data_IF_063398705003
#
_entry.id   IF_063398705003
#
_cell.length_a   1.000
_cell.length_b   1.000
_cell.length_c   1.000
_cell.angle_alpha   90.00
_cell.angle_beta   90.00
_cell.angle_gamma   90.00
#
_symmetry.space_group_name_H-M   'P 1'
#
loop_
_entity.id
_entity.type
_entity.pdbx_description
1 polymer ?
#
# COMPACT_ATOMS: atom_id res chain seq x y z
N UNK A 1 9.30 29.94 -48.96
CA UNK A 1 9.89 28.82 -48.23
C UNK A 1 9.08 28.88 -46.70
N UNK A 2 8.23 29.03 -46.52
CA UNK A 2 7.65 28.83 -45.24
C UNK A 2 8.29 27.62 -44.88
N UNK A 3 9.10 27.56 -43.45
CA UNK A 3 9.17 27.03 -42.18
C UNK A 3 7.90 26.17 -41.67
N UNK A 4 7.20 24.94 -42.50
CA UNK A 4 6.46 24.14 -41.30
C UNK A 4 6.87 23.87 -39.90
N UNK A 5 6.29 24.13 -38.40
CA UNK A 5 6.70 24.57 -37.15
C UNK A 5 6.27 23.26 -37.28
N UNK A 6 6.68 21.97 -37.29
CA UNK A 6 6.52 20.75 -36.63
C UNK A 6 6.08 20.51 -35.52
N UNK A 7 4.97 20.20 -34.95
CA UNK A 7 4.39 19.90 -34.27
C UNK A 7 5.21 19.21 -33.48
N UNK A 8 5.58 20.13 -32.25
CA UNK A 8 6.03 19.52 -30.50
C UNK A 8 4.99 18.48 -30.29
N UNK A 9 4.20 17.43 -30.81
CA UNK A 9 3.83 16.32 -29.66
C UNK A 9 4.01 16.07 -28.47
N UNK A 10 4.08 16.31 -27.28
CA UNK A 10 4.83 16.09 -26.41
C UNK A 10 5.11 14.39 -26.52
N UNK A 11 6.48 14.06 -26.34
CA UNK A 11 7.11 13.07 -26.55
C UNK A 11 5.97 11.68 -25.57
N UNK A 12 5.38 11.06 -26.47
CA UNK A 12 4.48 10.57 -26.23
C UNK A 12 5.26 9.22 -25.12
N UNK A 13 4.70 9.40 -23.65
CA UNK A 13 5.04 8.34 -22.96
C UNK A 13 5.39 7.01 -23.55
N UNK A 14 6.29 6.78 -23.62
CA UNK A 14 6.75 5.11 -25.11
C UNK A 14 6.03 4.34 -24.48
N UNK A 15 4.99 3.65 -25.20
CA UNK A 15 4.31 2.13 -24.94
C UNK A 15 5.21 1.44 -23.51
N UNK A 16 6.48 1.22 -23.73
CA UNK A 16 7.32 0.61 -23.05
C UNK A 16 7.07 1.46 -21.69
N UNK A 17 7.43 2.74 -21.87
CA UNK A 17 7.13 3.24 -20.23
C UNK A 17 6.30 2.81 -19.45
N UNK A 18 5.29 2.71 -20.35
CA UNK A 18 3.88 2.54 -19.57
C UNK A 18 3.54 1.14 -19.21
N UNK A 19 4.16 0.32 -20.06
CA UNK A 19 4.38 -1.46 -19.53
C UNK A 19 4.88 -1.17 -18.54
N UNK A 20 5.88 -0.80 -18.11
CA UNK A 20 7.22 -0.95 -17.31
C UNK A 20 6.38 -0.46 -16.50
N UNK A 21 6.01 0.12 -16.30
CA UNK A 21 5.40 0.61 -14.95
C UNK A 21 3.82 0.26 -14.59
N UNK A 22 3.07 -0.27 -15.80
CA UNK A 22 2.02 -1.38 -15.23
C UNK A 22 2.78 -2.44 -14.84
N UNK A 23 3.66 -3.09 -15.39
CA UNK A 23 4.30 -4.55 -14.87
C UNK A 23 4.95 -4.04 -13.47
N UNK A 24 5.82 -3.10 -13.10
CA UNK A 24 6.19 -2.85 -11.64
C UNK A 24 5.21 -2.55 -10.66
N UNK A 25 3.97 -1.98 -11.15
CA UNK A 25 2.67 -1.68 -10.12
C UNK A 25 2.00 -2.85 -10.03
N UNK A 26 1.64 -4.12 -10.66
CA UNK A 26 1.08 -5.27 -10.35
C UNK A 26 2.56 -5.92 -9.82
N UNK A 27 3.66 -5.63 -9.69
CA UNK A 27 4.73 -7.16 -9.27
C UNK A 27 4.38 -6.26 -7.52
N UNK A 28 4.50 -5.14 -7.51
CA UNK A 28 4.12 -4.70 -5.86
C UNK A 28 3.16 -5.12 -5.61
N UNK A 29 2.01 -4.90 -6.12
CA UNK A 29 0.74 -5.29 -5.77
C UNK A 29 0.95 -6.86 -4.96
N UNK A 30 1.67 -7.66 -6.37
CA UNK A 30 1.51 -9.14 -5.65
C UNK A 30 2.20 -9.27 -4.64
N UNK A 31 3.05 -8.41 -3.78
CA UNK A 31 3.96 -8.64 -2.73
C UNK A 31 3.22 -8.32 -1.40
N UNK A 32 1.19 -8.10 -1.94
CA UNK A 32 0.41 -8.52 -0.52
C UNK A 32 -0.12 -9.57 -0.39
N UNK A 33 0.44 -10.63 -1.40
CA UNK A 33 0.22 -11.75 -1.07
C UNK A 33 1.54 -12.72 0.22
N UNK A 34 1.14 -13.22 0.88
CA UNK A 34 2.38 -13.94 1.96
C UNK A 34 2.75 -15.21 0.95
N UNK A 35 1.91 -16.06 0.14
CA UNK A 35 2.07 -17.00 -0.20
C UNK A 35 3.01 -17.00 -1.77
N UNK A 36 2.98 -15.84 -2.34
CA UNK A 36 3.69 -14.96 -3.32
C UNK A 36 4.90 -15.24 -2.53
N UNK A 37 5.43 -14.39 -1.23
CA UNK A 37 6.42 -13.99 -0.95
C UNK A 37 6.88 -15.49 -0.33
N UNK A 38 6.42 -16.08 0.06
CA UNK A 38 6.76 -17.46 0.50
C UNK A 38 7.44 -18.24 -0.31
N UNK A 39 6.55 -18.58 -2.00
CA UNK A 39 7.32 -18.96 -3.20
C UNK A 39 8.70 -18.20 -3.48
N UNK A 40 9.02 -16.75 -3.49
CA UNK A 40 10.07 -15.85 -3.57
C UNK A 40 11.27 -16.27 -2.89
N UNK A 41 11.13 -16.50 -1.36
CA UNK A 41 12.12 -17.01 -0.50
C UNK A 41 12.03 -18.41 -0.73
N UNK A 42 11.03 -19.49 -1.25
CA UNK A 42 12.26 -20.80 -0.92
C UNK A 42 12.53 -20.94 -2.46
N UNK A 43 12.25 -20.19 -3.59
CA UNK A 43 13.13 -20.21 -4.71
C UNK A 43 14.62 -19.16 -4.84
N UNK A 44 14.82 -19.07 -3.55
CA UNK A 44 16.00 -17.84 -2.93
C UNK A 44 16.04 -16.27 -3.75
N UNK A 45 15.18 -16.27 -4.39
CA UNK A 45 14.76 -14.56 -5.29
C UNK A 45 15.55 -13.55 -3.80
N UNK A 46 14.65 -13.58 -2.71
CA UNK A 46 15.47 -12.61 -1.77
C UNK A 46 16.62 -12.65 -0.83
N UNK A 47 17.43 -13.87 -1.62
CA UNK A 47 18.54 -14.14 -1.15
C UNK A 47 19.57 -13.39 -2.08
N UNK A 48 19.39 -12.98 -3.00
CA UNK A 48 20.04 -12.80 -4.54
C UNK A 48 20.47 -10.57 -4.07
N UNK A 49 21.42 -10.34 -3.85
CA UNK A 49 21.49 -8.66 -3.21
C UNK A 49 21.11 -7.68 -4.73
N UNK A 50 20.85 -8.38 -6.28
CA UNK A 50 20.53 -7.67 -7.05
C UNK A 50 18.76 -7.62 -6.86
N UNK A 51 18.39 -7.93 -6.49
CA UNK A 51 17.22 -8.69 -5.94
C UNK A 51 16.48 -7.75 -5.07
N UNK A 52 17.41 -7.51 -3.88
CA UNK A 52 16.82 -6.81 -2.63
C UNK A 52 16.72 -5.19 -2.75
N UNK A 53 18.18 -4.57 -4.02
CA UNK A 53 18.21 -4.02 -4.38
C UNK A 53 17.38 -3.16 -5.01
N UNK A 54 16.77 -4.26 -6.42
CA UNK A 54 15.53 -3.73 -7.02
C UNK A 54 14.19 -3.70 -5.95
N UNK A 55 13.79 -4.09 -4.72
CA UNK A 55 12.69 -3.60 -3.90
C UNK A 55 12.96 -3.10 -3.25
N UNK A 56 14.11 -2.45 -3.40
CA UNK A 56 14.85 -0.48 -2.37
C UNK A 56 14.15 0.17 -3.30
N UNK A 57 14.66 -0.13 -4.85
CA UNK A 57 14.13 0.93 -5.74
C UNK A 57 12.99 1.01 -5.90
N UNK A 58 11.96 0.17 -5.67
CA UNK A 58 10.66 0.08 -5.75
C UNK A 58 9.64 0.75 -4.63
N UNK A 59 10.46 1.16 -3.51
CA UNK A 59 10.31 2.07 -2.06
C UNK A 59 9.60 3.39 -2.56
N UNK A 60 9.80 3.66 -4.17
CA UNK A 60 9.53 5.30 -4.68
C UNK A 60 7.69 4.99 -4.28
N UNK A 61 7.24 4.01 -4.51
CA UNK A 61 5.57 3.67 -4.74
C UNK A 61 5.33 3.83 -3.48
N UNK A 62 5.61 4.33 -2.48
CA UNK A 62 5.41 4.78 -1.01
C UNK A 62 5.30 6.39 -1.05
N UNK A 63 6.03 6.81 -2.17
CA UNK A 63 5.78 8.67 -2.11
C UNK A 63 4.70 8.90 -2.92
N UNK A 64 3.96 9.66 -2.00
CA UNK A 64 2.43 10.79 -2.26
C UNK A 64 2.09 10.62 -3.63
N UNK A 65 3.22 10.95 -5.01
CA UNK A 65 2.83 11.04 -6.23
C UNK A 65 2.82 9.42 -6.74
N UNK A 66 2.44 8.17 -6.48
CA UNK A 66 2.79 7.03 -6.65
C UNK A 66 1.55 6.36 -6.30
N UNK A 67 1.41 6.64 -4.90
CA UNK A 67 0.27 5.82 -4.08
C UNK A 67 -0.83 5.73 -4.28
N UNK A 68 -1.69 6.56 -5.15
CA UNK A 68 -2.58 6.65 -4.93
C UNK A 68 -3.42 5.46 -6.38
N UNK A 69 -2.29 4.81 -6.82
CA UNK A 69 -2.79 4.09 -8.06
C UNK A 69 -2.26 2.57 -6.91
N UNK A 70 -1.92 2.63 -5.89
CA UNK A 70 -1.69 1.18 -4.78
C UNK A 70 -3.56 0.71 -4.88
N UNK A 71 -3.88 -0.27 -4.55
CA UNK A 71 -4.81 -0.77 -4.49
C UNK A 71 -5.01 -1.66 -3.42
N UNK A 72 -4.00 -2.65 -2.73
CA UNK A 72 -3.82 -3.20 -1.81
C UNK A 72 -3.31 -2.80 -0.76
N UNK A 73 -2.71 -2.11 0.13
CA UNK A 73 -2.24 -1.15 0.83
C UNK A 73 -1.13 -2.06 2.19
N UNK A 74 -1.25 -3.27 1.58
CA UNK A 74 -0.33 -4.21 2.73
C UNK A 74 1.18 -4.71 1.86
N UNK A 75 0.97 -4.17 0.71
CA UNK A 75 2.03 -4.39 -0.35
C UNK A 75 2.99 -3.66 -0.01
N UNK A 76 2.59 -2.22 0.35
CA UNK A 76 3.94 -1.51 0.90
C UNK A 76 4.61 -1.87 2.32
N UNK A 77 3.77 -2.49 3.41
CA UNK A 77 4.14 -3.08 4.48
C UNK A 77 5.32 -3.65 4.30
N UNK A 78 5.22 -5.14 3.30
CA UNK A 78 5.23 -5.94 2.63
C UNK A 78 6.96 -5.66 2.11
N UNK A 79 6.42 -4.42 1.88
CA UNK A 79 8.25 -3.88 0.77
C UNK A 79 9.12 -3.37 1.66
N UNK A 80 8.50 -2.74 3.01
CA UNK A 80 9.55 -2.58 4.00
C UNK A 80 9.92 -4.11 4.64
N UNK A 81 8.94 -4.64 5.22
CA UNK A 81 9.46 -5.90 5.96
C UNK A 81 10.90 -6.31 5.14
N UNK A 82 10.91 -6.94 3.96
CA UNK A 82 11.56 -6.86 2.98
C UNK A 82 12.90 -6.71 3.07
N UNK A 83 12.66 -5.55 3.34
CA UNK A 83 14.36 -5.03 3.41
C UNK A 83 15.17 -5.78 5.02
N UNK A 84 14.48 -6.23 5.90
CA UNK A 84 14.99 -6.99 7.07
C UNK A 84 15.58 -8.27 6.70
N UNK A 85 16.66 -9.01 6.41
CA UNK A 85 17.17 -10.07 6.16
C UNK A 85 16.74 -11.42 6.97
N UNK A 86 16.11 -10.96 8.45
CA UNK A 86 15.55 -11.64 9.23
C UNK A 86 14.31 -12.41 8.95
N UNK A 87 13.81 -10.85 8.28
CA UNK A 87 12.23 -11.43 7.97
C UNK A 87 12.14 -12.09 6.63
N UNK A 88 13.17 -11.89 5.87
CA UNK A 88 13.39 -12.52 4.46
C UNK A 88 13.85 -14.01 5.00
N UNK A 89 14.54 -14.28 5.86
CA UNK A 89 15.04 -15.41 6.17
C UNK A 89 13.95 -16.72 6.98
N UNK A 90 13.16 -15.37 7.48
CA UNK A 90 11.58 -16.44 8.36
C UNK A 90 10.61 -16.66 7.21
N UNK A 91 10.66 -15.93 6.29
CA UNK A 91 9.17 -16.18 5.26
C UNK A 91 10.02 -17.47 4.43
N UNK A 92 10.69 -18.46 4.62
CA UNK A 92 11.16 -19.62 4.00
C UNK A 92 10.31 -20.62 5.09
N UNK A 93 10.32 -20.09 6.05
CA UNK A 93 9.57 -21.41 6.78
C UNK A 93 7.66 -20.98 6.49
N UNK A 94 7.30 -22.41 6.57
CA UNK A 94 5.69 -22.31 6.10
C UNK A 94 4.87 -21.62 7.12
N UNK A 95 5.72 -22.14 8.84
CA UNK A 95 4.76 -21.69 10.07
C UNK A 95 4.86 -20.02 9.98
N UNK A 96 5.85 -19.53 9.80
CA UNK A 96 5.41 -18.03 10.05
C UNK A 96 5.05 -18.00 8.62
N UNK A 97 4.55 -18.26 7.11
CA UNK A 97 4.24 -18.04 6.42
C UNK A 97 2.82 -17.66 6.48
N UNK A 98 1.72 -18.78 7.20
CA UNK A 98 0.59 -18.88 7.77
C UNK A 98 0.17 -18.19 9.03
N UNK A 99 1.49 -17.37 10.28
CA UNK A 99 1.28 -16.77 11.20
C UNK A 99 0.82 -15.38 10.39
N UNK A 100 1.85 -14.97 9.35
CA UNK A 100 1.58 -13.42 8.40
C UNK A 100 0.29 -13.59 7.52
N UNK A 101 -0.47 -14.18 7.00
CA UNK A 101 -1.64 -14.86 6.56
C UNK A 101 -2.46 -14.42 7.26
N UNK A 102 -2.56 -14.98 8.72
CA UNK A 102 -3.64 -15.10 9.80
C UNK A 102 -3.59 -13.57 10.03
N UNK A 103 -2.49 -13.08 10.50
CA UNK A 103 -2.25 -11.38 10.58
C UNK A 103 -3.18 -10.49 10.00
N UNK A 104 -2.77 -11.06 8.68
CA UNK A 104 -3.11 -10.12 7.39
C UNK A 104 -4.17 -10.23 7.62
N UNK A 105 -5.19 -11.54 7.40
CA UNK A 105 -7.01 -11.59 7.99
C UNK A 105 -7.56 -10.51 8.92
N UNK A 106 -6.82 -10.91 10.01
CA UNK A 106 -6.95 -10.13 11.33
C UNK A 106 -6.70 -8.64 10.95
N UNK A 107 -6.33 -8.00 10.42
CA UNK A 107 -6.39 -6.68 9.97
C UNK A 107 -7.27 -6.30 9.29
N UNK A 108 -7.55 -7.39 8.21
CA UNK A 108 -8.89 -6.96 7.63
C UNK A 108 -10.13 -7.13 8.10
N UNK A 109 -10.38 -8.93 9.18
CA UNK A 109 -11.60 -8.50 9.68
C UNK A 109 -12.00 -7.06 11.11
N UNK A 110 -10.56 -6.44 11.18
CA UNK A 110 -10.98 -5.64 12.32
C UNK A 110 -10.90 -4.16 11.89
N UNK A 111 -10.25 -4.06 10.51
CA UNK A 111 -10.27 -2.70 10.08
C UNK A 111 -11.08 -1.65 10.42
N UNK A 112 -12.69 -2.84 9.93
CA UNK A 112 -13.81 -2.15 10.02
C UNK A 112 -14.62 -1.46 10.85
N UNK A 113 -14.12 -2.09 12.12
CA UNK A 113 -14.60 -2.12 13.55
C UNK A 113 -13.63 -0.58 13.76
N UNK A 114 -12.19 -0.07 13.70
CA UNK A 114 -11.54 0.98 13.56
C UNK A 114 -12.10 2.06 13.23
N UNK A 115 -12.57 1.73 11.52
CA UNK A 115 -13.04 2.84 10.69
C UNK A 115 -14.68 3.26 11.26
N UNK A 116 -15.08 2.42 11.85
CA UNK A 116 -16.63 2.46 12.32
C UNK A 116 -16.56 3.04 14.01
N UNK A 117 -16.05 3.25 14.63
CA UNK A 117 -15.41 3.25 16.03
C UNK A 117 -14.95 4.45 15.69
N UNK A 118 -13.98 5.22 14.88
CA UNK A 118 -13.38 6.46 14.55
C UNK A 118 -14.84 7.33 13.53
N UNK A 119 -15.89 6.84 13.75
CA UNK A 119 -16.58 7.56 12.74
C UNK A 119 -17.69 8.06 13.90
N UNK A 120 -17.99 6.57 14.65
CA UNK A 120 -18.81 6.41 15.78
C UNK A 120 -18.67 8.12 17.11
N UNK A 121 -17.19 8.21 17.29
CA UNK A 121 -16.66 9.33 18.14
C UNK A 121 -16.81 10.61 17.25
N UNK A 122 -16.71 10.82 16.17
CA UNK A 122 -16.92 12.02 15.47
C UNK A 122 -18.44 13.28 15.13
N UNK A 123 -19.41 11.75 15.78
CA UNK A 123 -21.14 11.67 15.71
C UNK A 123 -21.37 12.63 16.91
N UNK A 124 -20.54 12.56 18.41
CA UNK A 124 -20.56 12.51 19.84
C UNK A 124 -20.59 14.13 20.12
N UNK A 125 -19.69 15.06 19.27
CA UNK A 125 -19.50 16.44 19.81
C UNK A 125 -19.93 17.70 19.51
N UNK A 126 -21.74 17.46 19.11
CA UNK A 126 -22.26 18.36 18.28
C UNK A 126 -23.60 18.70 19.16
N UNK A 127 -23.60 18.24 20.62
CA UNK A 127 -24.70 19.06 21.56
C UNK A 127 -24.27 19.74 23.13
N UNK A 128 -23.37 20.44 22.77
CA UNK A 128 -23.23 20.80 24.23
C UNK A 128 -23.48 22.45 23.44
N UNK A 129 -24.53 23.32 24.13
CA UNK A 129 -25.32 24.71 24.11
C UNK A 129 -26.51 25.25 23.63
N UNK A 130 -26.69 26.19 24.50
CA UNK A 130 -28.07 26.85 24.69
C UNK A 130 -29.29 25.80 24.54
N UNK A 131 -30.74 26.20 25.49
CA UNK A 131 -30.36 27.40 26.62
C UNK A 131 -30.77 27.23 27.55
N UNK A 132 -30.89 27.89 28.77
CA UNK A 132 -31.53 28.02 30.00
C UNK A 132 -31.94 29.63 29.66
N UNK A 133 -33.33 29.52 29.80
CA UNK A 133 -33.80 30.15 30.32
C UNK A 133 -35.76 30.52 29.99
N UNK A 134 -36.42 30.70 30.83
CA UNK A 134 -37.72 31.27 31.49
C UNK A 134 -38.55 30.18 31.79
N UNK A 135 -39.14 29.94 33.40
CA UNK A 135 -40.47 29.68 33.63
C UNK A 135 -40.80 30.63 35.01
N UNK A 136 -40.38 31.71 35.68
CA UNK A 136 -41.18 32.12 37.16
C UNK A 136 -42.40 31.51 36.84
N UNK A 137 -43.25 30.86 37.36
CA UNK A 137 -44.72 31.15 37.52
C UNK A 137 -45.28 30.23 38.56
N UNK A 138 -45.01 31.00 40.27
CA UNK A 138 -45.91 30.55 41.07
C UNK A 138 -45.53 31.62 43.08
#
# INVERSE_FOLDING_TARGET
>A
AEASMADARPPAISDKAKERFEAELEFVQALANPEYLHYLAQHRYLDDEDFVAYLDFLQYWCKPEYVHYIVFPHCLRFLELLQDASFRAAMKREDYKDFVFRQQHFSWKHRSDVIRSASASRTGEATIGENQASSSRA
#
